data_IF_092312470877
#
_entry.id   IF_092312470877
#
_cell.length_a   1.000
_cell.length_b   1.000
_cell.length_c   1.000
_cell.angle_alpha   90.00
_cell.angle_beta   90.00
_cell.angle_gamma   90.00
#
_symmetry.space_group_name_H-M   'P 1'
#
loop_
_entity.id
_entity.type
_entity.pdbx_description
1 polymer ?
#
# COMPACT_ATOMS: atom_id res chain seq x y z
N UNK A 1 -40.73 50.73 -70.54
CA UNK A 1 -41.95 49.65 -69.70
C UNK A 1 -41.45 48.55 -69.11
N UNK A 2 -41.92 48.41 -68.06
CA UNK A 2 -42.12 47.37 -66.42
C UNK A 2 -41.79 46.37 -66.71
N UNK A 3 -40.72 45.26 -66.00
CA UNK A 3 -40.97 44.34 -65.73
C UNK A 3 -40.09 44.58 -64.47
N UNK A 4 -40.75 43.87 -63.68
CA UNK A 4 -40.57 43.62 -62.07
C UNK A 4 -39.72 42.14 -61.94
N UNK A 5 -38.56 42.16 -61.01
CA UNK A 5 -37.96 40.82 -60.99
C UNK A 5 -37.73 40.97 -59.19
N UNK A 6 -38.02 39.96 -58.16
CA UNK A 6 -38.21 40.05 -56.78
C UNK A 6 -37.15 39.45 -56.24
N UNK A 7 -37.02 40.25 -55.17
CA UNK A 7 -35.44 39.96 -54.07
C UNK A 7 -36.20 38.66 -53.56
N UNK A 8 -35.29 38.17 -53.77
CA UNK A 8 -34.65 36.86 -52.99
C UNK A 8 -33.90 36.72 -51.28
N UNK A 9 -34.83 36.95 -50.53
CA UNK A 9 -33.92 37.10 -48.68
C UNK A 9 -34.29 35.12 -48.37
N UNK A 10 -32.65 35.07 -48.24
CA UNK A 10 -32.14 33.65 -47.48
C UNK A 10 -31.98 33.64 -46.04
N UNK A 11 -33.01 33.99 -45.19
CA UNK A 11 -33.15 33.73 -43.57
C UNK A 11 -32.28 32.38 -43.06
N UNK A 12 -31.21 32.31 -43.20
CA UNK A 12 -30.35 30.95 -42.43
C UNK A 12 -30.83 31.18 -41.22
N UNK A 13 -31.35 30.46 -40.42
CA UNK A 13 -31.83 29.70 -39.21
C UNK A 13 -30.84 29.17 -38.46
N UNK A 14 -29.62 29.65 -37.97
CA UNK A 14 -28.94 28.64 -36.91
C UNK A 14 -29.86 27.92 -35.40
N UNK A 15 -30.29 26.65 -36.06
CA UNK A 15 -30.64 25.79 -34.98
C UNK A 15 -29.68 25.80 -33.70
N UNK A 16 -29.44 26.55 -32.43
CA UNK A 16 -28.11 25.48 -31.46
C UNK A 16 -28.43 24.71 -30.77
N UNK A 17 -28.73 23.04 -31.42
CA UNK A 17 -28.92 22.10 -30.79
C UNK A 17 -27.69 22.42 -29.32
N UNK A 18 -28.11 22.72 -27.94
CA UNK A 18 -27.93 22.95 -27.17
C UNK A 18 -27.96 20.75 -26.23
N UNK A 19 -26.53 20.56 -26.60
CA UNK A 19 -26.16 19.14 -25.83
C UNK A 19 -26.19 19.32 -24.79
N UNK A 20 -27.42 18.96 -23.78
CA UNK A 20 -27.64 18.78 -22.48
C UNK A 20 -26.96 17.66 -22.49
N UNK A 21 -25.40 17.55 -21.61
CA UNK A 21 -24.70 16.45 -20.73
C UNK A 21 -25.61 15.76 -19.83
N UNK A 22 -25.44 14.31 -19.94
CA UNK A 22 -26.50 13.19 -19.16
C UNK A 22 -26.44 13.59 -17.80
N UNK A 23 -27.28 14.63 -16.96
CA UNK A 23 -26.69 14.75 -15.83
C UNK A 23 -26.87 13.20 -14.84
N UNK A 24 -25.52 12.29 -14.46
CA UNK A 24 -25.48 11.59 -13.57
C UNK A 24 -26.73 11.40 -12.66
N UNK A 25 -27.57 10.58 -12.42
CA UNK A 25 -28.49 10.81 -10.85
C UNK A 25 -27.61 10.45 -9.91
N UNK A 26 -27.57 11.61 -8.50
CA UNK A 26 -27.13 11.24 -7.48
C UNK A 26 -26.70 9.65 -7.10
N UNK A 27 -25.62 9.67 -6.19
CA UNK A 27 -24.85 7.97 -6.02
C UNK A 27 -26.14 7.56 -5.02
N UNK A 28 -26.61 6.61 -4.75
CA UNK A 28 -27.53 6.16 -3.93
C UNK A 28 -27.08 5.67 -2.58
N UNK A 29 -27.27 5.53 -1.53
CA UNK A 29 -26.91 5.09 -0.27
C UNK A 29 -27.05 3.28 -0.19
N UNK A 30 -25.96 2.94 0.83
CA UNK A 30 -26.50 1.54 0.48
C UNK A 30 -27.56 0.65 1.13
N UNK A 31 -27.74 -0.58 0.30
CA UNK A 31 -29.04 -1.05 0.68
C UNK A 31 -29.14 -1.66 2.46
N UNK A 32 -30.44 -1.36 2.66
CA UNK A 32 -30.51 -1.73 4.00
C UNK A 32 -29.79 -3.04 5.04
N UNK A 33 -29.08 -2.78 5.96
CA UNK A 33 -28.33 -3.70 6.58
C UNK A 33 -26.66 -4.39 5.88
N UNK A 34 -26.77 -3.62 4.79
CA UNK A 34 -25.29 -3.27 4.27
C UNK A 34 -24.49 -2.45 4.21
N UNK A 35 -22.93 -3.27 4.76
CA UNK A 35 -22.25 -1.70 5.01
C UNK A 35 -20.74 -2.51 4.69
N UNK A 36 -20.00 -1.63 4.70
CA UNK A 36 -18.08 -1.81 4.30
C UNK A 36 -17.69 -1.64 5.43
N UNK A 37 -16.50 -2.48 5.52
CA UNK A 37 -14.88 -2.01 6.38
C UNK A 37 -13.32 -2.01 5.27
N UNK A 38 -12.73 -1.50 5.51
CA UNK A 38 -11.33 -2.13 5.09
C UNK A 38 -10.88 -3.26 5.95
N UNK A 39 -9.98 -4.20 5.70
CA UNK A 39 -9.17 -5.04 6.20
C UNK A 39 -8.30 -5.18 5.38
N UNK A 40 -6.81 -6.12 5.76
CA UNK A 40 -5.44 -6.21 4.84
C UNK A 40 -5.03 -7.48 5.81
N UNK A 41 -4.70 -8.61 4.88
CA UNK A 41 -4.09 -9.51 5.45
C UNK A 41 -2.46 -9.57 5.24
N UNK A 42 -2.11 -10.59 6.24
CA UNK A 42 -0.53 -10.69 5.58
C UNK A 42 -0.02 -10.78 4.60
N UNK A 43 -1.27 -11.61 3.72
CA UNK A 43 -0.43 -11.50 2.18
C UNK A 43 -0.78 -10.42 1.49
N UNK A 44 -1.48 -9.64 1.86
CA UNK A 44 -1.53 -8.52 1.07
C UNK A 44 -1.27 -7.19 1.13
N UNK A 45 -0.44 -6.58 2.32
CA UNK A 45 0.62 -6.14 2.60
C UNK A 45 1.75 -5.91 1.40
N UNK A 46 2.29 -7.02 1.02
CA UNK A 46 3.65 -6.75 0.00
C UNK A 46 3.19 -6.82 -1.53
N UNK A 47 1.68 -6.78 -1.77
CA UNK A 47 1.07 -6.47 -2.89
C UNK A 47 0.18 -5.34 -3.28
N UNK A 48 -0.07 -4.68 -2.21
CA UNK A 48 -0.50 -3.37 -2.25
C UNK A 48 -2.18 -3.39 -2.50
N UNK A 49 -2.47 -4.69 -1.89
CA UNK A 49 -4.02 -5.16 -1.93
C UNK A 49 -4.38 -4.77 -0.66
N UNK A 50 -5.67 -5.19 -0.28
CA UNK A 50 -6.29 -4.59 0.60
C UNK A 50 -8.44 -5.34 0.45
N UNK A 51 -8.67 -5.94 1.47
CA UNK A 51 -10.24 -6.21 1.38
C UNK A 51 -11.30 -5.32 1.89
N UNK A 52 -12.12 -5.20 0.47
CA UNK A 52 -13.22 -4.63 1.06
C UNK A 52 -14.08 -5.62 2.01
N UNK A 53 -14.21 -5.46 3.48
CA UNK A 53 -15.39 -6.68 3.91
C UNK A 53 -16.69 -5.88 3.92
N UNK A 54 -16.89 -6.27 3.54
CA UNK A 54 -18.64 -6.60 3.18
C UNK A 54 -19.99 -7.46 4.57
N UNK A 55 -20.78 -6.37 5.07
CA UNK A 55 -21.18 -7.24 5.99
C UNK A 55 -22.70 -7.15 5.33
N UNK A 56 -23.46 -8.10 5.43
CA UNK A 56 -25.21 -7.56 5.11
C UNK A 56 -26.18 -8.63 5.95
N UNK A 57 -26.52 -7.94 7.03
CA UNK A 57 -27.39 -8.59 8.08
C UNK A 57 -28.77 -8.92 7.46
N UNK A 58 -29.66 -8.66 6.25
CA UNK A 58 -30.56 -8.84 5.93
C UNK A 58 -30.20 -10.47 4.86
N UNK A 59 -32.12 -10.60 4.99
CA UNK A 59 -32.10 -11.83 4.37
C UNK A 59 -31.92 -11.65 2.94
N UNK A 60 -32.09 -10.26 2.08
CA UNK A 60 -32.06 -10.09 0.72
C UNK A 60 -30.44 -10.27 0.06
N UNK A 61 -30.46 -11.11 -0.67
CA UNK A 61 -28.45 -11.46 -1.75
C UNK A 61 -28.37 -10.00 -2.33
N UNK A 62 -27.04 -9.67 -2.03
CA UNK A 62 -26.99 -8.46 -2.41
C UNK A 62 -25.28 -8.53 -3.40
N UNK A 63 -25.77 -8.86 -5.13
CA UNK A 63 -24.69 -8.77 -5.62
C UNK A 63 -23.91 -7.21 -6.38
N UNK A 64 -22.57 -7.64 -5.75
CA UNK A 64 -21.24 -6.56 -6.37
C UNK A 64 -20.80 -6.88 -8.19
N UNK A 65 -20.76 -6.19 -8.80
CA UNK A 65 -20.47 -6.54 -9.94
C UNK A 65 -18.66 -5.96 -9.46
N UNK A 66 -18.48 -4.69 -9.09
CA UNK A 66 -17.46 -4.02 -8.75
C UNK A 66 -17.41 -3.54 -7.92
N UNK A 67 -16.03 -2.93 -7.06
CA UNK A 67 -15.30 -2.11 -5.64
C UNK A 67 -14.58 -0.93 -5.90
N UNK A 68 -14.28 0.28 -5.31
CA UNK A 68 -13.24 1.08 -5.75
C UNK A 68 -13.39 1.50 -4.58
N UNK A 69 -11.53 1.75 -3.94
CA UNK A 69 -11.48 2.63 -2.88
C UNK A 69 -11.55 4.44 -3.60
N UNK A 70 -12.35 5.46 -2.35
CA UNK A 70 -11.93 6.75 -3.17
C UNK A 70 -12.12 7.47 -2.19
N UNK A 71 -10.54 8.00 -1.90
CA UNK A 71 -10.43 9.16 -1.15
C UNK A 71 -9.34 10.11 -1.18
N UNK A 72 -9.27 11.08 -0.58
CA UNK A 72 -7.93 11.87 -1.05
C UNK A 72 -6.58 11.47 -0.37
N UNK A 73 -6.68 10.82 0.29
CA UNK A 73 -5.65 10.31 1.01
C UNK A 73 -4.32 9.60 0.16
N UNK A 74 -5.15 8.65 -0.85
CA UNK A 74 -4.47 7.77 -2.42
C UNK A 74 -4.65 7.90 -3.25
N UNK A 75 -3.85 7.50 -3.85
CA UNK A 75 -4.26 7.71 -6.31
C UNK A 75 -5.41 6.82 -6.25
N UNK A 76 -7.16 7.45 -6.52
CA UNK A 76 -7.93 6.54 -6.73
C UNK A 76 -7.76 5.61 -7.80
N UNK A 77 -7.60 4.36 -7.93
CA UNK A 77 -7.28 3.02 -9.31
C UNK A 77 -8.68 2.95 -9.54
N UNK A 78 -9.35 2.57 -10.59
CA UNK A 78 -10.16 2.24 -11.61
C UNK A 78 -10.65 1.32 -9.93
N UNK A 79 -12.19 0.73 -11.01
CA UNK A 79 -13.22 -0.19 -9.70
C UNK A 79 -12.70 -1.70 -10.18
N UNK A 80 -12.12 -2.32 -9.41
CA UNK A 80 -11.92 -3.82 -9.64
C UNK A 80 -12.94 -4.77 -9.56
N UNK A 81 -13.24 -5.76 -10.45
CA UNK A 81 -14.52 -6.93 -10.75
C UNK A 81 -14.81 -7.61 -9.36
N UNK A 82 -15.55 -7.91 -9.14
CA UNK A 82 -15.94 -8.52 -8.10
C UNK A 82 -16.45 -9.94 -8.15
N UNK A 83 -17.70 -9.63 -8.95
CA UNK A 83 -18.92 -10.67 -9.51
C UNK A 83 -18.90 -11.75 -8.41
N UNK A 84 -19.50 -10.69 -7.37
CA UNK A 84 -19.76 -11.80 -5.89
C UNK A 84 -20.92 -11.15 -5.43
N UNK A 85 -21.74 -12.64 -5.07
CA UNK A 85 -23.00 -12.11 -4.28
C UNK A 85 -23.15 -12.46 -2.98
N UNK A 86 -23.61 -11.60 -2.49
CA UNK A 86 -22.92 -11.85 -0.41
C UNK A 86 -24.51 -11.87 0.06
N UNK A 87 -24.44 -13.19 0.47
CA UNK A 87 -26.11 -13.63 1.32
C UNK A 87 -25.82 -13.13 2.27
N UNK A 88 -26.25 -13.26 3.62
CA UNK A 88 -26.61 -12.60 4.91
C UNK A 88 -25.19 -13.29 5.43
N UNK A 89 -24.38 -12.23 6.06
CA UNK A 89 -22.64 -12.56 6.45
C UNK A 89 -22.58 -11.65 7.08
N UNK A 90 -21.45 -12.13 8.29
CA UNK A 90 -21.26 -11.23 9.10
C UNK A 90 -20.06 -10.47 8.96
N UNK A 91 -19.26 -11.26 7.75
CA UNK A 91 -18.36 -10.93 6.88
C UNK A 91 -18.17 -11.53 5.43
N UNK A 92 -18.07 -10.91 4.36
CA UNK A 92 -17.41 -11.31 2.97
C UNK A 92 -16.47 -10.65 2.43
N UNK A 93 -15.14 -10.77 2.12
CA UNK A 93 -13.83 -9.94 1.86
C UNK A 93 -13.98 -10.20 0.42
N UNK A 94 -13.85 -8.96 0.37
CA UNK A 94 -13.79 -8.69 -1.42
C UNK A 94 -12.37 -7.82 -1.80
N UNK A 95 -11.39 -8.91 -2.76
CA UNK A 95 -9.78 -8.14 -2.62
C UNK A 95 -10.02 -7.01 -3.64
N UNK A 96 -9.45 -5.82 -3.68
CA UNK A 96 -9.02 -4.75 -4.12
C UNK A 96 -7.24 -4.41 -3.85
N UNK A 97 -6.81 -3.83 -4.71
CA UNK A 97 -5.50 -3.14 -4.55
C UNK A 97 -5.71 -1.47 -4.31
N UNK A 98 -5.19 -1.18 -3.80
CA UNK A 98 -5.34 0.79 -3.36
C UNK A 98 -4.04 1.30 -4.24
N UNK A 99 -4.38 2.41 -4.49
CA UNK A 99 -3.33 3.52 -5.18
C UNK A 99 -1.90 3.84 -4.47
N UNK A 100 -0.95 4.59 -4.94
CA UNK A 100 0.01 4.82 -3.59
C UNK A 100 -0.45 6.41 -3.10
N UNK A 101 0.10 6.21 -1.75
CA UNK A 101 -0.23 7.48 -1.08
C UNK A 101 0.19 9.04 -1.71
N UNK A 102 -0.98 9.81 -1.35
CA UNK A 102 -1.17 11.38 -1.88
C UNK A 102 0.06 12.27 -0.95
N UNK A 103 1.52 11.63 -0.89
CA UNK A 103 2.65 12.59 -0.08
C UNK A 103 2.66 13.57 -0.18
N UNK A 104 3.17 14.06 0.28
CA UNK A 104 3.65 15.86 0.90
C UNK A 104 5.01 16.02 1.58
N UNK A 105 6.02 16.99 0.84
CA UNK A 105 7.50 17.00 1.33
C UNK A 105 7.21 17.59 2.10
N UNK A 106 6.27 18.19 3.05
CA UNK A 106 6.42 19.10 4.07
C UNK A 106 6.17 18.33 5.58
N UNK A 107 5.74 17.09 5.25
CA UNK A 107 5.20 16.52 6.26
C UNK A 107 4.27 15.00 6.28
N UNK A 108 3.70 14.43 7.15
CA UNK A 108 3.27 13.32 7.35
C UNK A 108 1.33 13.99 6.98
N UNK A 109 0.63 13.61 6.17
CA UNK A 109 -0.46 14.25 5.95
C UNK A 109 -1.44 13.37 6.75
N UNK A 110 -2.68 13.72 7.65
CA UNK A 110 -3.73 12.90 7.65
C UNK A 110 -4.57 12.63 6.98
N UNK A 111 -5.30 11.44 7.52
CA UNK A 111 -5.91 10.58 6.73
C UNK A 111 -7.22 11.22 6.75
N UNK A 112 -7.70 11.12 5.28
CA UNK A 112 -8.73 11.79 5.04
C UNK A 112 -9.56 10.86 4.62
N UNK A 113 -11.61 11.46 5.16
CA UNK A 113 -12.54 10.30 5.01
C UNK A 113 -12.70 9.63 3.46
N UNK A 114 -12.85 8.41 3.47
CA UNK A 114 -13.03 7.55 2.57
C UNK A 114 -14.39 6.67 2.19
N UNK A 115 -14.11 6.26 0.65
CA UNK A 115 -15.88 5.94 0.56
C UNK A 115 -15.26 4.68 -0.06
N UNK A 116 -16.27 3.27 -0.04
CA UNK A 116 -16.38 2.30 -1.30
C UNK A 116 -17.16 2.67 -2.31
N UNK A 117 -17.07 3.06 -3.73
CA UNK A 117 -17.71 2.96 -4.37
C UNK A 117 -18.09 1.71 -5.46
N UNK A 118 -19.35 1.02 -5.16
CA UNK A 118 -19.68 -0.11 -5.86
C UNK A 118 -20.82 -0.23 -7.13
N UNK A 119 -21.04 -0.66 -7.94
CA UNK A 119 -22.20 -1.23 -8.80
C UNK A 119 -22.62 -2.29 -8.13
N UNK A 120 -23.99 -2.28 -7.36
CA UNK A 120 -24.80 -3.22 -6.63
C UNK A 120 -26.38 -3.79 -7.31
N UNK A 121 -26.90 -4.86 -7.01
CA UNK A 121 -27.80 -4.94 -7.16
C UNK A 121 -28.41 -6.28 -5.99
N UNK A 122 -29.81 -5.14 -5.78
CA UNK A 122 -30.58 -6.49 -4.44
C UNK A 122 -31.84 -7.13 -4.52
N UNK A 123 -31.33 -7.74 -4.96
CA UNK A 123 -32.55 -9.27 -5.24
C UNK A 123 -32.86 -9.08 -6.94
N UNK A 124 -33.90 -8.47 -6.91
CA UNK A 124 -34.25 -7.90 -8.26
C UNK A 124 -34.63 -6.96 -8.77
N UNK A 125 -33.84 -5.80 -8.21
CA UNK A 125 -33.31 -4.63 -9.00
C UNK A 125 -32.24 -4.67 -9.92
N UNK A 126 -32.58 -3.33 -10.49
CA UNK A 126 -31.89 -2.46 -11.42
C UNK A 126 -30.20 -2.68 -10.58
N UNK A 127 -29.07 -2.79 -11.09
CA UNK A 127 -27.52 -2.85 -10.95
C UNK A 127 -27.82 -1.06 -10.89
N UNK A 128 -27.03 -0.37 -10.06
CA UNK A 128 -26.96 0.44 -9.53
C UNK A 128 -25.75 0.83 -9.04
N UNK A 129 -25.39 2.10 -8.95
CA UNK A 129 -24.09 2.63 -8.26
C UNK A 129 -24.51 3.14 -6.27
N UNK A 130 -23.35 2.32 -6.05
CA UNK A 130 -24.02 2.85 -4.43
C UNK A 130 -22.56 3.34 -3.84
N UNK A 131 -23.11 4.57 -2.55
CA UNK A 131 -21.35 5.00 -2.35
C UNK A 131 -21.38 4.61 -0.82
N UNK A 132 -20.40 3.41 -0.05
CA UNK A 132 -20.51 3.21 1.20
C UNK A 132 -19.87 4.05 1.88
N UNK A 133 -19.83 4.81 3.11
CA UNK A 133 -19.17 5.76 3.48
C UNK A 133 -18.07 4.39 4.71
N UNK A 134 -16.58 4.70 4.56
CA UNK A 134 -15.99 4.12 5.56
C UNK A 134 -15.68 4.56 6.71
N UNK A 135 -15.71 4.15 7.93
CA UNK A 135 -15.54 5.01 9.04
C UNK A 135 -14.18 5.77 9.53
N UNK A 136 -14.49 6.80 9.92
CA UNK A 136 -13.57 7.88 9.52
C UNK A 136 -13.05 8.50 11.12
N UNK A 137 -11.80 8.47 11.50
CA UNK A 137 -10.60 7.66 10.84
C UNK A 137 -10.16 6.35 10.40
N UNK A 138 -10.31 5.90 9.25
CA UNK A 138 -9.87 4.46 9.07
C UNK A 138 -8.65 3.88 9.44
N UNK A 139 -8.32 3.24 11.20
CA UNK A 139 -7.22 2.72 11.57
C UNK A 139 -5.95 1.77 10.44
N UNK A 140 -6.79 1.65 9.14
CA UNK A 140 -5.74 0.88 8.44
C UNK A 140 -5.52 1.72 7.31
N UNK A 141 -6.24 3.09 6.66
CA UNK A 141 -5.58 3.61 5.82
C UNK A 141 -4.78 4.92 6.76
N UNK A 142 -4.88 5.58 8.25
CA UNK A 142 -4.04 5.92 8.88
C UNK A 142 -2.78 5.30 9.06
N UNK A 143 -2.44 3.76 9.07
CA UNK A 143 -1.17 3.02 9.14
C UNK A 143 -0.90 3.39 7.59
N UNK A 144 -1.51 3.05 6.82
CA UNK A 144 -1.09 2.59 5.62
C UNK A 144 -0.17 4.02 4.53
N UNK A 145 -1.15 5.17 5.14
CA UNK A 145 -0.68 6.76 4.69
C UNK A 145 0.26 7.25 5.31
N UNK A 146 1.22 6.64 7.07
CA UNK A 146 1.58 6.76 7.41
C UNK A 146 3.15 6.35 6.98
N UNK A 147 2.56 4.68 7.17
CA UNK A 147 3.92 3.98 6.28
C UNK A 147 4.39 4.58 4.89
N UNK A 148 3.87 4.46 3.96
CA UNK A 148 3.92 5.40 2.58
C UNK A 148 4.76 6.39 2.26
N UNK A 149 4.42 7.41 3.10
CA UNK A 149 4.53 8.87 3.70
C UNK A 149 6.31 8.86 4.44
N UNK A 150 5.88 7.76 5.57
CA UNK A 150 7.52 8.22 6.28
C UNK A 150 8.39 7.79 4.82
N UNK A 151 8.14 6.54 4.25
CA UNK A 151 9.14 6.04 3.26
C UNK A 151 9.23 7.49 2.10
N UNK A 152 8.55 7.61 1.76
CA UNK A 152 8.72 8.86 0.78
C UNK A 152 9.75 10.16 1.46
N UNK A 153 9.28 10.71 2.71
CA UNK A 153 9.88 11.81 3.08
C UNK A 153 11.23 11.37 3.25
N UNK A 154 11.87 9.93 3.60
CA UNK A 154 13.31 9.85 4.54
C UNK A 154 13.70 9.26 2.63
N UNK A 155 13.08 9.00 1.42
CA UNK A 155 13.70 8.89 0.36
C UNK A 155 14.03 9.95 -0.30
N UNK A 156 13.42 10.95 -0.02
CA UNK A 156 13.81 12.11 -0.49
C UNK A 156 15.03 12.57 0.04
N UNK A 157 15.96 12.28 1.14
CA UNK A 157 17.05 12.61 1.86
C UNK A 157 18.28 10.99 1.36
N UNK A 158 17.72 10.30 1.54
CA UNK A 158 19.37 9.09 1.27
C UNK A 158 18.03 7.73 0.90
N UNK A 159 18.73 7.17 0.16
CA UNK A 159 18.90 5.14 -0.37
C UNK A 159 19.01 5.04 0.71
N UNK A 160 18.65 3.72 1.25
CA UNK A 160 19.07 2.92 2.10
C UNK A 160 18.41 1.30 1.83
N UNK A 161 19.93 0.52 1.27
CA UNK A 161 19.78 -0.74 0.97
C UNK A 161 20.58 -1.83 1.75
N UNK A 162 20.28 -3.14 1.55
CA UNK A 162 21.29 -3.92 1.52
C UNK A 162 22.39 -3.75 1.04
N UNK A 163 23.57 -3.76 1.46
CA UNK A 163 25.08 -4.11 0.95
C UNK A 163 25.43 -5.57 -0.03
N UNK A 164 26.00 -5.02 -1.15
CA UNK A 164 26.67 -6.34 -1.67
C UNK A 164 26.87 -7.05 -1.18
N UNK A 165 28.06 -7.05 0.19
CA UNK A 165 28.94 -8.23 0.53
C UNK A 165 28.21 -8.32 1.76
N UNK A 166 27.78 -9.69 1.95
CA UNK A 166 26.94 -10.84 3.10
C UNK A 166 27.84 -12.17 2.84
N UNK A 167 28.65 -12.41 4.33
CA UNK A 167 29.48 -13.49 4.64
C UNK A 167 28.82 -14.25 6.10
N UNK A 168 28.35 -15.84 5.49
CA UNK A 168 28.27 -16.07 6.89
C UNK A 168 29.73 -16.86 7.47
N UNK A 169 29.42 -16.47 8.87
CA UNK A 169 30.16 -16.79 9.89
C UNK A 169 30.00 -17.57 11.20
N UNK A 170 30.94 -18.15 11.66
CA UNK A 170 30.84 -18.96 13.05
C UNK A 170 30.47 -20.40 13.21
N UNK A 171 30.56 -21.26 14.34
CA UNK A 171 30.31 -23.16 13.99
C UNK A 171 28.57 -23.46 13.51
N UNK A 172 28.81 -24.10 13.11
CA UNK A 172 27.38 -24.79 12.79
C UNK A 172 26.64 -24.01 13.72
N UNK A 173 25.99 -24.35 14.69
CA UNK A 173 25.35 -24.11 15.68
C UNK A 173 24.77 -22.61 16.11
N UNK A 174 25.70 -21.77 15.50
CA UNK A 174 25.50 -20.25 16.21
C UNK A 174 26.19 -19.63 15.15
N UNK A 175 25.68 -20.65 13.46
CA UNK A 175 25.92 -19.17 12.24
C UNK A 175 25.27 -18.13 12.34
N UNK A 176 26.20 -17.25 11.94
CA UNK A 176 25.89 -15.65 11.66
C UNK A 176 25.78 -15.12 10.29
N UNK A 177 24.82 -14.58 9.57
CA UNK A 177 25.12 -13.86 8.32
C UNK A 177 25.09 -12.35 8.61
N UNK A 178 26.48 -11.69 7.99
CA UNK A 178 27.16 -10.76 8.48
C UNK A 178 27.24 -9.90 7.13
N UNK A 179 26.80 -8.94 7.65
CA UNK A 179 26.82 -7.45 6.03
C UNK A 179 26.27 -5.96 6.51
N UNK A 180 25.72 -5.44 5.51
CA UNK A 180 25.74 -3.86 6.30
C UNK A 180 24.26 -3.20 5.61
N UNK A 181 23.75 -2.74 5.95
CA UNK A 181 23.05 -1.55 5.20
C UNK A 181 23.54 -0.57 4.71
N UNK A 182 23.37 -0.27 3.68
CA UNK A 182 24.07 1.13 2.53
C UNK A 182 23.49 2.55 2.52
N UNK A 183 23.61 3.45 3.33
CA UNK A 183 22.49 5.01 3.02
C UNK A 183 23.80 5.23 2.27
N UNK A 184 23.24 5.93 1.20
CA UNK A 184 23.52 6.73 0.15
C UNK A 184 22.74 8.36 -0.23
N UNK A 185 23.29 9.87 0.28
CA UNK A 185 22.66 10.54 -0.07
C UNK A 185 21.91 11.08 -1.43
N UNK A 186 20.73 11.64 -1.23
CA UNK A 186 19.54 11.96 -2.27
C UNK A 186 19.44 13.63 -2.08
N UNK A 187 19.49 13.64 -0.89
CA UNK A 187 19.69 15.08 -0.49
C UNK A 187 19.96 15.63 0.93
N UNK A 188 19.68 17.10 1.29
CA UNK A 188 20.42 17.76 2.35
C UNK A 188 19.66 17.22 3.15
N UNK A 189 20.39 17.45 4.37
CA UNK A 189 20.56 16.61 6.25
C UNK A 189 20.72 15.73 6.67
N UNK A 190 21.03 15.52 8.24
CA UNK A 190 21.59 14.42 8.62
C UNK A 190 20.50 13.07 8.00
N UNK A 191 20.80 12.05 7.75
CA UNK A 191 19.85 10.83 8.12
C UNK A 191 20.82 9.93 9.44
N UNK A 192 19.73 9.72 10.16
CA UNK A 192 20.37 8.69 11.59
C UNK A 192 19.22 7.37 11.04
N UNK A 193 20.48 6.43 11.21
CA UNK A 193 19.13 5.17 11.71
C UNK A 193 19.77 4.41 13.02
N UNK A 194 18.19 4.82 13.51
CA UNK A 194 18.28 4.30 15.31
C UNK A 194 18.76 2.81 15.24
N UNK A 195 17.49 2.24 14.52
CA UNK A 195 17.67 0.41 14.86
C UNK A 195 17.12 -0.24 13.32
N UNK A 196 17.21 -1.20 13.49
CA UNK A 196 16.52 -2.51 12.40
C UNK A 196 15.83 -2.99 13.40
N UNK A 197 14.45 -3.66 13.30
CA UNK A 197 13.63 -4.56 13.57
C UNK A 197 14.04 -6.11 12.82
N UNK A 198 13.77 -6.89 13.21
CA UNK A 198 13.75 -8.41 12.66
C UNK A 198 12.24 -8.59 12.03
N UNK A 199 12.22 -9.53 11.67
CA UNK A 199 11.04 -10.38 11.12
C UNK A 199 10.70 -11.68 11.99
N UNK A 200 9.56 -12.36 11.09
CA UNK A 200 9.21 -13.47 12.17
C UNK A 200 10.20 -14.55 11.93
N UNK A 201 11.32 -14.25 10.50
CA UNK A 201 12.22 -15.49 10.00
C UNK A 201 13.69 -15.20 10.21
N UNK A 202 14.04 -14.03 10.77
CA UNK A 202 15.49 -13.25 10.77
C UNK A 202 15.00 -12.31 12.54
N UNK A 203 16.23 -12.47 13.20
CA UNK A 203 16.80 -11.32 14.18
C UNK A 203 17.88 -10.58 13.26
N UNK A 204 17.84 -9.62 13.75
CA UNK A 204 18.32 -8.64 13.01
C UNK A 204 18.95 -7.66 14.14
N UNK A 205 20.57 -8.02 14.13
CA UNK A 205 20.99 -7.51 15.45
C UNK A 205 22.08 -6.15 14.72
N UNK A 206 21.96 -5.08 15.12
CA UNK A 206 22.98 -4.02 14.69
C UNK A 206 24.21 -4.32 15.82
N UNK A 207 25.01 -3.82 15.26
CA UNK A 207 26.83 -3.36 15.59
C UNK A 207 26.35 -2.56 16.69
N UNK A 208 25.64 -1.70 16.88
CA UNK A 208 25.55 -0.58 17.99
C UNK A 208 24.10 0.14 18.05
N UNK A 209 23.93 0.82 19.05
CA UNK A 209 22.67 1.77 18.31
C UNK A 209 22.80 3.23 19.36
N UNK A 210 22.52 4.67 18.60
CA UNK A 210 22.06 4.12 17.23
C UNK A 210 23.22 3.72 15.97
N UNK A 211 22.24 3.07 14.98
CA UNK A 211 23.51 2.14 14.25
C UNK A 211 24.56 3.12 13.30
N UNK A 212 23.79 4.55 13.09
CA UNK A 212 25.02 5.48 12.40
C UNK A 212 24.47 6.72 12.10
N UNK A 213 25.01 7.65 11.73
CA UNK A 213 24.61 9.09 11.44
C UNK A 213 24.99 9.13 9.84
N UNK A 214 24.48 9.59 8.86
CA UNK A 214 25.17 10.03 7.89
C UNK A 214 24.79 11.38 8.03
N UNK A 215 26.59 11.97 8.02
CA UNK A 215 26.19 13.60 8.32
C UNK A 215 26.04 14.31 7.10
N UNK A 216 25.73 15.51 7.32
CA UNK A 216 25.15 16.11 6.01
C UNK A 216 26.04 16.12 5.03
N UNK A 217 27.63 16.53 4.82
CA UNK A 217 28.55 16.28 4.08
C UNK A 217 29.04 15.13 3.50
N UNK A 218 28.59 14.61 4.17
CA UNK A 218 28.89 12.57 3.66
C UNK A 218 28.15 12.34 2.86
N UNK A 219 28.48 11.54 1.84
CA UNK A 219 27.92 10.95 0.71
C UNK A 219 27.11 9.63 1.01
N UNK A 220 27.70 8.84 1.59
CA UNK A 220 27.82 7.23 2.19
C UNK A 220 28.28 6.70 3.51
N UNK A 221 27.11 6.21 3.77
CA UNK A 221 27.27 5.49 5.29
C UNK A 221 27.29 3.94 5.23
N UNK A 222 28.12 3.28 5.71
CA UNK A 222 27.61 1.71 6.23
C UNK A 222 27.44 1.20 7.80
N UNK A 223 26.39 1.13 7.69
CA UNK A 223 25.91 0.20 9.02
C UNK A 223 26.08 -1.10 9.10
N UNK A 224 27.06 -1.72 9.94
CA UNK A 224 27.11 -3.14 9.92
C UNK A 224 25.61 -3.95 10.88
N UNK A 225 25.33 -4.80 9.98
CA UNK A 225 24.71 -5.50 10.51
C UNK A 225 24.45 -7.33 10.71
N UNK A 226 24.16 -8.30 11.84
CA UNK A 226 23.95 -9.25 11.46
C UNK A 226 22.44 -10.07 11.41
N UNK A 227 22.27 -10.93 10.99
CA UNK A 227 21.41 -11.84 10.71
C UNK A 227 21.49 -13.18 11.39
N UNK A 228 20.48 -13.56 12.10
CA UNK A 228 20.39 -15.28 12.64
C UNK A 228 18.71 -15.69 12.45
N UNK A 229 18.28 -16.60 11.88
CA UNK A 229 17.20 -17.45 12.02
C UNK A 229 16.66 -17.51 13.44
N UNK A 230 15.14 -16.60 13.29
CA UNK A 230 14.22 -16.30 14.27
C UNK A 230 13.26 -17.51 14.73
N UNK A 231 13.61 -18.12 13.64
CA UNK A 231 12.69 -19.27 14.09
C UNK A 231 13.28 -20.68 13.14
N UNK A 232 12.83 -22.04 13.52
CA UNK A 232 14.17 -22.81 12.82
C UNK A 232 12.60 -24.28 12.63
N UNK A 233 11.25 -23.94 13.11
CA UNK A 233 10.34 -24.94 12.62
C UNK A 233 9.91 -24.63 10.74
N UNK A 234 9.97 -25.94 9.71
CA UNK A 234 9.32 -26.05 8.84
C UNK A 234 8.49 -25.37 8.60
N UNK A 235 6.69 -24.89 9.01
CA UNK A 235 6.17 -23.95 8.86
C UNK A 235 6.24 -22.79 8.52
N UNK A 236 7.42 -21.83 9.68
CA UNK A 236 7.68 -20.10 9.32
C UNK A 236 7.90 -20.81 7.80
N UNK A 237 9.45 -21.43 7.12
CA UNK A 237 9.83 -21.16 5.89
C UNK A 237 9.00 -21.59 4.45
N UNK A 238 7.79 -22.19 5.26
CA UNK A 238 7.22 -22.78 3.92
C UNK A 238 5.86 -21.26 3.79
N UNK A 239 5.46 -20.10 4.99
CA UNK A 239 4.68 -19.11 4.92
C UNK A 239 5.61 -17.52 4.60
N UNK A 240 6.69 -17.85 4.01
CA UNK A 240 7.61 -16.82 4.19
C UNK A 240 7.16 -15.41 3.45
N UNK A 241 5.91 -15.18 3.80
CA UNK A 241 5.29 -14.09 2.82
C UNK A 241 5.79 -12.50 3.04
N UNK A 242 6.80 -12.46 4.59
CA UNK A 242 6.95 -11.01 4.67
C UNK A 242 8.40 -11.52 5.28
N UNK A 243 8.85 -12.64 5.29
CA UNK A 243 10.23 -12.74 5.86
C UNK A 243 11.09 -11.50 5.58
N UNK A 244 11.69 -11.15 4.53
CA UNK A 244 12.41 -9.95 4.21
C UNK A 244 11.70 -8.25 4.12
N UNK A 245 10.86 -8.63 4.70
CA UNK A 245 10.46 -6.94 5.17
C UNK A 245 10.74 -6.47 6.40
N UNK A 246 11.95 -5.91 6.41
CA UNK A 246 12.93 -5.43 7.40
C UNK A 246 12.93 -3.91 8.00
N UNK A 247 11.75 -3.14 9.09
CA UNK A 247 11.72 -2.13 9.72
C UNK A 247 12.65 -1.49 9.42
N UNK A 248 13.21 -0.60 9.33
CA UNK A 248 14.65 0.14 9.67
C UNK A 248 13.87 1.57 10.31
N UNK A 249 14.29 2.17 11.77
CA UNK A 249 14.07 3.18 12.32
C UNK A 249 14.74 4.54 12.12
N UNK A 250 14.32 5.30 11.25
CA UNK A 250 15.23 6.63 10.97
C UNK A 250 14.52 7.57 11.05
N UNK A 251 15.53 8.70 11.28
CA UNK A 251 15.24 10.28 11.48
C UNK A 251 15.91 10.81 10.75
N UNK A 252 15.55 12.20 9.58
CA UNK A 252 15.76 13.27 9.50
C UNK A 252 16.11 14.53 10.32
N UNK A 253 17.42 14.66 10.10
CA UNK A 253 17.89 16.41 11.24
C UNK A 253 17.11 16.22 12.75
N UNK A 254 17.63 14.69 13.14
CA UNK A 254 16.62 14.66 14.47
C UNK A 254 15.33 14.76 14.56
N UNK A 255 14.76 15.37 13.67
CA UNK A 255 13.45 15.54 13.82
C UNK A 255 12.55 13.50 13.98
N UNK A 256 11.55 13.49 14.21
CA UNK A 256 10.73 12.28 14.16
C UNK A 256 11.27 10.93 13.58
N UNK A 257 11.67 10.41 14.24
CA UNK A 257 11.81 8.76 13.93
C UNK A 257 10.67 8.14 13.22
N UNK A 258 10.95 7.55 11.85
CA UNK A 258 9.82 6.97 10.82
C UNK A 258 10.28 5.84 10.77
N UNK A 259 9.36 4.68 10.25
CA UNK A 259 9.71 3.74 10.01
C UNK A 259 10.12 3.19 8.00
N UNK A 260 11.11 2.61 7.61
CA UNK A 260 11.55 2.14 6.54
C UNK A 260 11.14 0.95 6.60
N UNK A 261 10.64 0.23 5.40
CA UNK A 261 10.55 -1.39 5.03
C UNK A 261 11.77 -1.18 4.37
N UNK A 262 12.92 -1.82 4.61
CA UNK A 262 14.35 -2.09 3.65
C UNK A 262 13.73 -3.66 3.50
N UNK A 263 14.36 -4.23 1.86
CA UNK A 263 14.09 -5.25 1.32
C UNK A 263 15.59 -5.74 0.74
N UNK A 264 16.24 -6.97 1.05
CA UNK A 264 17.49 -7.45 0.90
C UNK A 264 17.05 -7.74 -0.91
N UNK A 265 18.13 -7.72 -1.87
CA UNK A 265 17.55 -8.15 -2.82
C UNK A 265 17.97 -9.58 -3.40
N UNK A 266 16.76 -9.85 -4.46
CA UNK A 266 16.82 -11.43 -4.40
C UNK A 266 17.97 -12.46 -4.72
N UNK A 267 18.67 -12.15 -5.00
CA UNK A 267 20.19 -12.96 -4.82
C UNK A 267 20.63 -13.15 -3.18
N UNK A 268 20.15 -11.87 -2.54
CA UNK A 268 20.36 -12.39 -0.94
C UNK A 268 19.24 -13.03 -0.52
N UNK A 269 18.05 -12.62 -0.56
CA UNK A 269 16.91 -13.11 -0.26
C UNK A 269 16.97 -15.11 -0.47
N UNK A 270 17.29 -15.26 -1.64
CA UNK A 270 17.66 -16.68 -1.57
C UNK A 270 19.17 -17.14 -0.84
N UNK A 271 20.19 -16.55 -0.72
CA UNK A 271 21.24 -16.97 0.11
C UNK A 271 20.53 -16.70 1.45
N UNK A 272 19.85 -16.21 1.78
CA UNK A 272 19.24 -15.86 3.52
C UNK A 272 18.73 -17.22 3.54
N UNK A 273 17.77 -18.06 2.62
CA UNK A 273 16.96 -19.48 2.55
C UNK A 273 17.83 -20.07 2.85
N UNK A 274 19.04 -20.59 1.98
CA UNK A 274 19.72 -21.17 2.03
C UNK A 274 20.41 -21.72 3.37
N UNK A 275 20.96 -20.25 3.48
CA UNK A 275 21.42 -20.20 5.37
C UNK A 275 20.29 -20.50 5.84
N UNK A 276 19.49 -19.90 6.38
CA UNK A 276 18.29 -20.76 7.48
C UNK A 276 17.73 -22.09 7.42
N UNK A 277 18.00 -22.33 6.19
CA UNK A 277 17.50 -24.20 6.23
C UNK A 277 18.84 -24.68 6.75
N UNK A 278 20.14 -24.17 6.41
CA UNK A 278 21.18 -25.13 6.70
C UNK A 278 21.42 -24.84 8.19
N UNK A 279 21.02 -23.94 8.73
CA UNK A 279 21.25 -23.70 10.67
C UNK A 279 20.55 -24.19 11.01
N UNK A 280 19.14 -24.45 10.40
CA UNK A 280 17.85 -25.48 11.25
C UNK A 280 17.82 -26.49 10.79
N UNK A 281 18.76 -27.46 10.32
CA UNK A 281 18.77 -28.71 10.46
C UNK A 281 17.71 -28.68 9.56
N UNK A 282 16.89 -28.47 8.65
CA UNK A 282 15.87 -28.10 7.41
C UNK A 282 16.59 -28.79 6.07
N UNK A 283 15.89 -29.49 5.27
CA UNK A 283 16.62 -29.90 4.32
C UNK A 283 17.11 -31.14 4.01
N UNK A 284 17.09 -32.04 5.05
CA UNK A 284 18.32 -33.51 4.49
C UNK A 284 17.81 -34.11 3.49
#
# INVERSE_FOLDING_TARGET
MKRKTPLLLIVALATGCGSTEPHSPPPAGPPPGVSVTLAQYRSDEPVHALQVAVRNTSETPVYFADVQLVTPSFKTLPPQQADAVIRKTRRTDLPITYGAANCRPQGLPEVQPATVVAHVRTGSEQLRKVVFDVPHPDPLLARLLRDECSEFLIKQRASIEFGPEWTESGPKSERVMRGSLVVTRRGQGAVTLADVGGTTHYIATPARRPMGTLAAGEQRLEVPLELTPGRCDPHAFAEAKKAFLFPVRVSVDGGEERVLIVTPPKPLQDRLITYAQRTCGLGS
#
